data_IF_603710490026
#
_entry.id   IF_603710490026
#
_cell.length_a   1.000
_cell.length_b   1.000
_cell.length_c   1.000
_cell.angle_alpha   90.00
_cell.angle_beta   90.00
_cell.angle_gamma   90.00
#
_symmetry.space_group_name_H-M   'P 1'
#
loop_
_entity.id
_entity.type
_entity.pdbx_description
1 polymer ?
#
# COMPACT_ATOMS: atom_id res chain seq x y z
N UNK A 1 46.28 21.88 -3.30
CA UNK A 1 45.33 21.16 -4.00
C UNK A 1 44.46 20.68 -2.87
N UNK A 2 45.10 19.78 -1.90
CA UNK A 2 44.60 19.30 -0.53
C UNK A 2 43.37 20.14 0.39
N UNK A 3 44.12 21.64 0.80
CA UNK A 3 42.97 22.81 1.47
C UNK A 3 42.00 22.93 0.56
N UNK A 4 42.16 23.02 -0.87
CA UNK A 4 41.03 23.59 -1.32
C UNK A 4 40.03 22.78 -1.23
N UNK A 5 40.39 21.38 -1.54
CA UNK A 5 39.61 19.98 -1.73
C UNK A 5 38.73 19.51 -0.14
N UNK A 6 39.50 20.09 0.73
CA UNK A 6 38.81 20.07 2.10
C UNK A 6 37.44 21.38 2.70
N UNK A 7 38.06 22.54 2.05
CA UNK A 7 36.94 23.24 2.02
C UNK A 7 35.82 23.12 1.19
N UNK A 8 36.11 22.83 0.03
CA UNK A 8 34.91 22.29 -0.74
C UNK A 8 34.09 21.58 0.34
N UNK A 9 34.65 20.01 0.47
CA UNK A 9 33.82 19.36 1.39
C UNK A 9 33.26 19.91 2.28
N UNK A 10 33.62 20.49 2.82
CA UNK A 10 32.95 21.39 4.60
C UNK A 10 31.46 22.26 4.05
N UNK A 11 31.80 23.21 3.01
CA UNK A 11 30.64 23.78 2.30
C UNK A 11 29.96 22.83 2.01
N UNK A 12 30.21 21.87 1.19
CA UNK A 12 28.87 21.04 0.32
C UNK A 12 28.30 20.44 2.05
N UNK A 13 29.16 19.78 2.77
CA UNK A 13 28.17 19.31 3.90
C UNK A 13 27.75 20.59 5.03
N UNK A 14 28.05 21.30 4.80
CA UNK A 14 26.95 22.73 5.57
C UNK A 14 25.93 23.15 4.88
N UNK A 15 25.55 22.80 3.16
CA UNK A 15 24.68 22.62 2.27
C UNK A 15 23.78 21.92 2.66
N UNK A 16 24.75 20.26 2.45
CA UNK A 16 23.62 19.73 2.65
C UNK A 16 22.70 19.73 4.26
N UNK A 17 23.68 19.75 5.51
CA UNK A 17 22.80 20.35 6.46
C UNK A 17 21.84 21.48 7.04
N UNK A 18 21.66 22.25 6.11
CA UNK A 18 21.37 23.36 5.44
C UNK A 18 20.02 22.77 4.92
N UNK A 19 20.24 22.62 4.43
CA UNK A 19 18.83 21.50 3.08
C UNK A 19 17.98 20.35 4.15
N UNK A 20 18.77 19.68 4.79
CA UNK A 20 18.05 18.72 6.13
C UNK A 20 17.54 19.40 6.61
N UNK A 21 17.87 20.31 7.40
CA UNK A 21 17.21 21.23 8.34
C UNK A 21 16.21 21.65 8.13
N UNK A 22 16.43 22.83 6.71
CA UNK A 22 14.98 23.26 6.05
C UNK A 22 14.04 22.71 5.97
N UNK A 23 14.38 21.22 5.28
CA UNK A 23 13.44 19.97 4.65
C UNK A 23 12.88 19.93 5.81
N UNK A 24 13.42 19.29 7.27
CA UNK A 24 12.68 18.75 8.53
C UNK A 24 11.65 20.20 9.15
N UNK A 25 11.84 21.11 9.11
CA UNK A 25 11.40 22.27 9.60
C UNK A 25 10.20 22.52 8.69
N UNK A 26 10.05 22.02 7.18
CA UNK A 26 9.08 22.76 6.72
C UNK A 26 7.85 20.80 6.62
N UNK A 27 8.79 20.07 7.02
CA UNK A 27 7.81 18.75 6.93
C UNK A 27 7.39 18.56 8.80
N UNK A 28 7.88 19.25 9.61
CA UNK A 28 7.42 19.53 10.95
C UNK A 28 6.06 19.55 10.59
N UNK A 29 5.21 20.33 10.54
CA UNK A 29 3.50 20.35 11.10
C UNK A 29 2.79 19.64 9.94
N UNK A 30 3.74 19.26 9.10
CA UNK A 30 2.57 17.85 8.12
C UNK A 30 2.70 16.62 8.65
N UNK A 31 4.06 16.31 9.00
CA UNK A 31 3.87 15.25 10.65
C UNK A 31 3.22 15.11 11.78
N UNK A 32 2.64 16.48 12.50
CA UNK A 32 2.27 16.61 13.11
C UNK A 32 0.89 16.80 12.95
N UNK A 33 0.32 16.73 11.77
CA UNK A 33 -0.83 16.73 11.11
C UNK A 33 -1.60 15.29 11.44
N UNK A 34 -0.78 14.90 10.61
CA UNK A 34 -0.27 13.46 9.97
C UNK A 34 -0.65 12.78 11.40
N UNK A 35 0.22 12.62 12.37
CA UNK A 35 0.16 12.16 13.60
C UNK A 35 -1.14 12.04 14.37
N UNK A 36 -1.90 13.42 14.45
CA UNK A 36 -3.08 13.63 15.15
C UNK A 36 -3.88 13.32 14.16
N UNK A 37 -3.88 13.22 12.87
CA UNK A 37 -5.17 12.28 12.16
C UNK A 37 -5.03 10.81 12.29
N UNK A 38 -3.90 10.32 12.34
CA UNK A 38 -3.81 9.12 13.05
C UNK A 38 -3.95 8.59 14.78
N UNK A 39 -3.74 9.71 15.34
CA UNK A 39 -4.17 9.43 16.78
C UNK A 39 -6.03 9.45 16.98
N UNK A 40 -6.54 10.23 15.95
CA UNK A 40 -8.18 10.25 15.77
C UNK A 40 -8.38 8.88 15.08
N UNK A 41 -8.23 8.34 13.98
CA UNK A 41 -8.67 7.17 13.41
C UNK A 41 -8.34 6.01 14.57
N UNK A 42 -7.30 5.68 15.04
CA UNK A 42 -7.42 4.84 16.15
C UNK A 42 -7.98 4.60 17.78
N UNK A 43 -8.36 6.44 17.96
CA UNK A 43 -9.11 6.59 18.87
C UNK A 43 -10.38 6.45 18.51
N UNK A 44 -10.94 6.32 17.42
CA UNK A 44 -12.28 6.29 16.88
C UNK A 44 -12.99 4.21 16.70
N UNK A 45 -11.70 3.73 16.39
CA UNK A 45 -11.03 2.23 16.28
C UNK A 45 -10.23 2.31 16.07
N UNK A 46 -9.68 0.74 17.07
CA UNK A 46 -8.74 0.38 17.52
C UNK A 46 -8.23 -0.03 16.48
N UNK A 47 -6.80 -0.77 16.20
CA UNK A 47 -6.55 -1.46 14.92
C UNK A 47 -6.69 -3.11 15.36
N UNK A 48 -6.94 -3.16 16.14
CA UNK A 48 -7.36 -4.62 16.94
C UNK A 48 -9.11 -4.80 16.89
N UNK A 49 -10.03 -3.94 16.98
CA UNK A 49 -11.00 -3.80 16.11
C UNK A 49 -11.41 -4.02 15.13
N UNK A 50 -10.74 -3.09 14.54
CA UNK A 50 -10.46 -3.20 12.77
C UNK A 50 -10.35 -4.38 12.31
N UNK A 51 -9.56 -5.03 12.78
CA UNK A 51 -9.14 -6.34 12.44
C UNK A 51 -9.93 -7.43 12.64
N UNK A 52 -10.59 -7.11 13.65
CA UNK A 52 -11.91 -8.26 14.18
C UNK A 52 -13.03 -8.26 13.34
N UNK A 53 -13.41 -6.91 13.33
CA UNK A 53 -14.44 -6.29 12.43
C UNK A 53 -14.46 -7.11 10.87
N UNK A 54 -13.07 -7.38 10.02
CA UNK A 54 -12.79 -7.58 9.14
C UNK A 54 -12.96 -8.99 9.05
N UNK A 55 -12.63 -9.65 10.22
CA UNK A 55 -12.29 -11.11 10.01
C UNK A 55 -13.96 -11.56 10.45
N UNK A 56 -15.04 -10.61 10.90
CA UNK A 56 -16.48 -10.98 11.16
C UNK A 56 -17.13 -11.05 9.94
N UNK A 57 -17.02 -10.80 9.04
CA UNK A 57 -17.77 -10.78 7.57
C UNK A 57 -17.80 -11.83 7.14
N UNK A 58 -19.15 -12.35 6.93
CA UNK A 58 -19.60 -13.52 6.05
C UNK A 58 -19.04 -14.12 5.01
N UNK A 59 -18.52 -13.09 4.25
CA UNK A 59 -17.39 -13.68 2.85
C UNK A 59 -15.97 -13.57 3.27
N UNK A 60 -15.60 -13.64 4.12
CA UNK A 60 -14.66 -13.55 4.69
C UNK A 60 -13.48 -14.93 4.80
N UNK A 61 -12.44 -14.91 3.69
CA UNK A 61 -11.57 -16.17 3.85
C UNK A 61 -10.45 -16.66 4.24
N UNK A 62 -9.58 -17.28 4.42
CA UNK A 62 -8.40 -17.52 5.37
C UNK A 62 -6.95 -17.69 4.19
N UNK A 63 -6.01 -17.36 3.96
CA UNK A 63 -4.86 -17.14 3.74
C UNK A 63 -5.11 -18.26 2.94
N UNK A 64 -5.20 -19.59 3.42
CA UNK A 64 -5.24 -20.99 2.83
C UNK A 64 -6.18 -21.57 2.02
N UNK A 65 -6.76 -20.28 1.58
CA UNK A 65 -8.51 -20.77 0.62
C UNK A 65 -8.45 -19.96 -0.32
N UNK A 66 -7.07 -18.86 -0.26
CA UNK A 66 -7.14 -18.24 -1.40
C UNK A 66 -6.50 -18.49 -2.72
N UNK A 67 -6.43 -19.05 -4.02
CA UNK A 67 -4.99 -19.35 -4.75
C UNK A 67 -3.91 -18.77 -4.68
N UNK A 68 -3.12 -19.67 -4.39
CA UNK A 68 -1.70 -19.60 -4.14
C UNK A 68 -1.05 -18.93 -5.47
N UNK A 69 -1.46 -18.77 -6.74
CA UNK A 69 -0.79 -18.55 -8.14
C UNK A 69 -1.75 -16.91 -7.84
N UNK A 70 -3.29 -16.73 -7.42
CA UNK A 70 -3.29 -15.26 -7.32
C UNK A 70 -2.72 -14.66 -6.58
N UNK A 71 -2.17 -15.00 -5.20
CA UNK A 71 -1.42 -14.35 -4.28
C UNK A 71 0.06 -14.08 -4.82
N UNK A 72 0.66 -15.05 -5.73
CA UNK A 72 1.91 -14.32 -6.33
C UNK A 72 2.03 -13.81 -7.35
N UNK A 73 1.22 -13.64 -8.31
CA UNK A 73 0.65 -12.70 -9.09
C UNK A 73 0.34 -11.11 -8.72
N UNK A 74 -0.53 -11.63 -7.52
CA UNK A 74 -0.99 -10.16 -6.83
C UNK A 74 0.42 -9.47 -6.37
N UNK A 75 1.24 -10.15 -5.36
CA UNK A 75 2.03 -10.05 -4.74
C UNK A 75 3.06 -9.28 -5.92
N UNK A 76 3.54 -10.40 -6.83
CA UNK A 76 4.34 -9.52 -8.21
C UNK A 76 4.26 -8.17 -8.47
N UNK A 77 2.57 -7.72 -8.78
CA UNK A 77 2.05 -6.67 -9.49
C UNK A 77 2.43 -5.44 -8.07
N UNK A 78 1.72 -5.51 -7.30
CA UNK A 78 1.33 -4.87 -5.99
C UNK A 78 2.80 -4.28 -5.27
N UNK A 79 3.30 -5.19 -4.94
CA UNK A 79 4.18 -5.00 -3.60
C UNK A 79 5.51 -6.38 -4.17
N UNK A 80 6.38 -6.57 -4.91
CA UNK A 80 6.94 -7.62 -5.28
C UNK A 80 8.60 -7.76 -4.27
N UNK A 81 8.37 -6.99 -3.36
CA UNK A 81 9.46 -7.19 -2.18
C UNK A 81 9.09 -7.14 -1.04
N UNK A 82 7.53 -7.23 -0.82
CA UNK A 82 6.89 -7.34 0.15
C UNK A 82 7.27 -8.05 1.41
N UNK A 83 7.97 -9.32 1.15
CA UNK A 83 8.87 -10.35 2.24
C UNK A 83 10.24 -9.16 2.59
N UNK A 84 10.46 -8.17 2.28
CA UNK A 84 11.72 -7.88 2.31
C UNK A 84 11.96 -6.49 2.99
N UNK A 85 11.11 -5.75 3.48
CA UNK A 85 10.49 -4.92 4.04
C UNK A 85 9.72 -5.25 4.65
N UNK A 86 9.44 -4.02 6.01
CA UNK A 86 8.69 -3.74 7.35
C UNK A 86 7.66 -2.88 7.16
N UNK A 87 6.58 -2.82 6.01
CA UNK A 87 5.63 -1.98 5.76
C UNK A 87 6.20 -1.01 4.62
N UNK A 88 7.28 -0.45 4.79
CA UNK A 88 7.54 0.80 3.68
C UNK A 88 8.81 0.00 2.69
N UNK A 89 8.72 0.03 1.87
CA UNK A 89 9.97 0.03 0.46
C UNK A 89 10.37 0.90 0.26
N UNK A 90 11.63 1.81 0.73
CA UNK A 90 12.48 2.88 0.14
C UNK A 90 12.66 2.85 -1.27
N UNK A 91 13.08 1.45 -1.37
CA UNK A 91 13.63 1.00 -2.64
C UNK A 91 12.42 1.48 -3.57
N UNK A 92 11.60 0.60 -3.27
CA UNK A 92 10.40 1.09 -4.87
C UNK A 92 9.40 2.21 -4.70
N UNK A 93 10.05 3.42 -3.39
CA UNK A 93 9.22 4.72 -3.34
C UNK A 93 9.95 4.77 -4.73
N UNK A 94 11.61 5.13 -4.06
CA UNK A 94 12.55 6.06 -4.99
C UNK A 94 12.18 5.60 -5.99
N UNK A 95 12.18 4.23 -6.85
CA UNK A 95 12.05 4.19 -7.88
C UNK A 95 11.08 4.53 -8.46
N UNK A 96 9.48 4.57 -8.44
CA UNK A 96 8.26 4.99 -8.36
C UNK A 96 8.44 6.13 -8.95
N UNK A 97 9.10 7.45 -7.81
CA UNK A 97 9.36 8.70 -8.04
C UNK A 97 10.19 8.74 -9.72
N UNK A 98 11.67 8.07 -9.31
CA UNK A 98 12.17 8.86 -10.28
C UNK A 98 11.42 8.03 -11.70
N UNK A 99 10.64 6.70 -12.18
CA UNK A 99 10.14 6.56 -13.13
C UNK A 99 8.70 7.25 -13.37
N UNK A 100 7.95 7.99 -12.52
CA UNK A 100 7.27 8.97 -12.32
C UNK A 100 7.72 10.22 -13.10
N UNK A 101 9.10 10.88 -12.69
CA UNK A 101 9.63 11.78 -13.16
C UNK A 101 10.00 11.67 -14.61
N UNK A 102 10.29 11.00 -14.60
CA UNK A 102 11.15 10.38 -16.69
C UNK A 102 9.87 10.52 -17.58
N UNK A 103 8.90 10.13 -16.80
CA UNK A 103 7.87 9.65 -17.93
C UNK A 103 6.66 10.98 -18.06
N UNK A 104 7.16 12.07 -16.74
CA UNK A 104 6.39 13.10 -16.44
C UNK A 104 5.01 13.20 -16.47
N UNK A 105 4.74 12.31 -15.86
CA UNK A 105 3.24 11.51 -15.15
C UNK A 105 3.38 10.54 -14.55
N UNK A 106 1.74 10.38 -13.81
CA UNK A 106 2.18 9.28 -12.59
C UNK A 106 2.03 7.91 -13.80
N UNK A 107 3.20 7.06 -13.57
CA UNK A 107 2.88 5.57 -14.12
C UNK A 107 3.00 4.30 -13.15
N UNK A 108 3.53 4.79 -12.13
CA UNK A 108 4.08 3.57 -10.86
C UNK A 108 3.83 4.36 -9.58
N UNK A 109 2.78 3.57 -8.99
CA UNK A 109 2.55 3.53 -7.45
C UNK A 109 4.16 2.82 -6.55
N UNK A 110 4.19 3.72 -5.53
CA UNK A 110 5.29 3.22 -4.64
C UNK A 110 4.73 2.56 -3.19
N UNK A 111 3.73 2.87 -3.15
CA UNK A 111 3.14 2.40 -1.87
C UNK A 111 2.59 0.50 -1.77
N UNK A 112 3.46 -0.26 -0.69
CA UNK A 112 3.02 -1.05 -0.41
C UNK A 112 1.98 -1.83 -0.07
N UNK A 113 1.74 -3.11 0.13
CA UNK A 113 0.66 -3.66 0.36
C UNK A 113 0.00 -3.41 1.88
N UNK A 114 0.97 -3.54 2.79
CA UNK A 114 1.00 -3.18 3.82
C UNK A 114 0.11 -1.79 3.93
N UNK A 115 0.32 -0.35 3.41
CA UNK A 115 0.33 0.63 3.29
C UNK A 115 -1.00 0.74 2.58
N UNK A 116 -1.28 -0.15 1.27
CA UNK A 116 -2.61 -0.07 0.81
C UNK A 116 -4.23 -0.51 1.73
N UNK A 117 -3.73 -1.53 2.62
CA UNK A 117 -4.45 -2.14 4.19
C UNK A 117 -4.72 -0.80 4.76
N UNK A 118 -3.40 -0.15 5.27
CA UNK A 118 -3.96 1.09 6.48
C UNK A 118 -4.35 2.11 6.03
N UNK A 119 -4.66 2.14 4.28
CA UNK A 119 -5.28 2.74 3.86
C UNK A 119 -6.43 2.50 4.00
N UNK A 120 -7.10 1.91 3.37
CA UNK A 120 -8.42 1.01 3.03
C UNK A 120 -9.10 0.74 4.44
N UNK A 121 -8.24 0.42 5.84
CA UNK A 121 -9.00 0.28 6.80
C UNK A 121 -9.08 1.85 7.44
N UNK A 122 -8.88 2.74 7.23
CA UNK A 122 -8.79 4.10 8.37
C UNK A 122 -9.00 5.42 7.34
N UNK A 123 -8.80 5.24 6.20
CA UNK A 123 -8.76 6.77 5.67
C UNK A 123 -9.51 6.77 3.89
N UNK A 124 -9.98 7.85 3.72
CA UNK A 124 -10.52 7.85 1.93
C UNK A 124 -9.39 8.37 1.52
N UNK A 125 -9.98 8.22 0.10
CA UNK A 125 -8.68 8.33 -1.08
C UNK A 125 -8.44 10.03 -1.13
N UNK A 126 -8.83 10.49 -0.42
CA UNK A 126 -8.27 12.04 -0.89
C UNK A 126 -6.47 11.86 -0.65
N UNK A 127 -6.17 12.61 -1.31
CA UNK A 127 -4.53 12.62 -1.94
C UNK A 127 -4.28 13.74 -0.83
N UNK A 128 -3.62 13.74 0.60
CA UNK A 128 -3.19 14.41 1.29
C UNK A 128 -1.97 14.07 1.76
N UNK A 129 -0.90 14.81 2.18
CA UNK A 129 0.39 14.44 2.67
C UNK A 129 -0.06 14.02 4.08
N UNK A 130 -0.66 14.71 4.84
CA UNK A 130 -0.58 14.45 6.57
C UNK A 130 -1.55 13.19 6.49
N UNK A 131 -2.40 12.54 5.62
CA UNK A 131 -2.66 10.96 5.45
C UNK A 131 -1.74 10.42 4.80
N UNK A 132 -0.63 10.32 4.48
CA UNK A 132 0.13 9.44 4.00
C UNK A 132 1.09 8.88 5.28
N UNK A 133 1.26 10.12 6.19
CA UNK A 133 2.02 9.42 7.32
C UNK A 133 1.29 9.28 8.58
N UNK A 134 -0.13 9.71 8.51
CA UNK A 134 -0.94 8.84 9.29
C UNK A 134 -0.90 7.44 8.89
N UNK A 135 -1.01 6.80 8.08
CA UNK A 135 -1.08 5.66 7.16
C UNK A 135 0.13 4.65 7.45
N UNK A 136 1.55 5.69 7.45
CA UNK A 136 2.98 5.16 7.97
C UNK A 136 2.48 4.80 9.55
N UNK A 137 2.26 5.34 10.41
CA UNK A 137 1.71 5.05 12.02
C UNK A 137 1.09 3.87 11.97
N UNK A 138 -0.12 3.92 11.57
CA UNK A 138 -0.94 2.71 10.73
C UNK A 138 -0.01 1.16 10.72
N UNK A 139 0.72 1.67 9.98
CA UNK A 139 1.33 0.48 8.99
C UNK A 139 2.27 0.16 10.11
N UNK A 140 3.13 0.41 11.37
CA UNK A 140 4.11 0.24 11.81
C UNK A 140 3.17 -0.27 12.90
N UNK A 141 1.97 -0.10 13.18
CA UNK A 141 0.67 -1.14 14.18
C UNK A 141 0.67 -2.44 13.61
N UNK A 142 0.63 -2.25 12.00
CA UNK A 142 0.03 -3.82 11.43
C UNK A 142 1.12 -4.58 11.17
N UNK A 143 2.07 -3.82 11.13
CA UNK A 143 3.48 -5.11 11.10
C UNK A 143 4.24 -5.29 12.53
N UNK A 144 3.73 -4.88 13.53
CA UNK A 144 4.01 -5.37 14.79
C UNK A 144 3.25 -6.43 15.37
N UNK A 145 1.32 -6.64 14.78
CA UNK A 145 0.30 -7.57 15.29
C UNK A 145 0.21 -8.67 14.37
N UNK A 146 1.22 -8.51 13.20
CA UNK A 146 0.40 -9.42 12.05
C UNK A 146 1.17 -9.80 11.49
N UNK A 147 1.16 -11.18 11.17
CA UNK A 147 2.27 -11.94 10.14
C UNK A 147 2.18 -11.37 8.55
N UNK A 148 2.92 -11.72 8.06
CA UNK A 148 3.19 -11.38 6.39
C UNK A 148 1.73 -12.02 5.69
N UNK A 149 1.83 -13.59 6.33
CA UNK A 149 0.29 -14.07 5.51
C UNK A 149 -0.81 -13.68 6.13
N UNK A 150 -1.21 -13.10 7.29
CA UNK A 150 -2.04 -12.80 7.73
C UNK A 150 -2.31 -10.79 7.53
N UNK A 151 -1.41 -10.34 6.93
CA UNK A 151 -1.34 -8.80 6.04
C UNK A 151 -2.34 -9.14 4.76
N UNK A 152 -1.54 -10.59 3.90
CA UNK A 152 -2.09 -10.62 2.87
C UNK A 152 -3.56 -11.04 2.85
N UNK A 153 -3.82 -12.18 3.99
CA UNK A 153 -5.35 -12.06 4.08
C UNK A 153 -6.56 -11.24 4.36
N UNK A 154 -6.05 -10.17 5.24
CA UNK A 154 -6.81 -8.82 5.54
C UNK A 154 -6.61 -7.65 3.96
N UNK A 155 -5.72 -7.99 3.29
CA UNK A 155 -5.80 -7.40 2.33
C UNK A 155 -6.54 -7.31 1.03
N UNK A 156 -6.65 -9.19 0.82
CA UNK A 156 -7.39 -9.65 0.39
C UNK A 156 -8.55 -9.58 0.30
N UNK A 157 -9.20 -9.74 1.56
CA UNK A 157 -10.47 -9.51 1.65
C UNK A 157 -11.25 -8.08 2.14
N UNK A 158 -10.18 -7.17 2.00
CA UNK A 158 -10.56 -5.71 1.69
C UNK A 158 -10.50 -4.97 0.61
N UNK A 159 -9.71 -5.91 -0.48
CA UNK A 159 -9.50 -5.13 -1.66
C UNK A 159 -10.56 -4.73 -2.75
N UNK A 160 -10.91 -3.76 -2.88
CA UNK A 160 -11.92 -2.85 -4.20
C UNK A 160 -11.65 -3.57 -5.72
N UNK A 161 -12.04 -4.69 -5.89
CA UNK A 161 -12.08 -4.78 -7.29
C UNK A 161 -13.43 -4.28 -8.66
N UNK A 162 -13.90 -2.86 -8.21
CA UNK A 162 -14.49 -2.68 -9.01
C UNK A 162 -16.26 -3.30 -8.99
N UNK A 163 -16.92 -2.46 -9.26
CA UNK A 163 -18.39 -3.03 -9.28
C UNK A 163 -19.27 -3.33 -7.99
N UNK A 164 -18.75 -2.77 -6.74
CA UNK A 164 -19.24 -3.02 -5.62
C UNK A 164 -18.48 -4.01 -4.88
N UNK A 165 -17.81 -4.89 -5.86
CA UNK A 165 -17.09 -6.05 -5.05
C UNK A 165 -15.74 -5.88 -4.08
N UNK A 166 -15.47 -5.92 -2.83
CA UNK A 166 -14.49 -5.62 -2.41
C UNK A 166 -14.47 -7.41 -1.74
N UNK A 167 -13.43 -7.85 -1.23
CA UNK A 167 -12.50 -8.95 -1.38
C UNK A 167 -12.51 -9.67 -2.76
N UNK A 168 -11.68 -10.56 -2.41
CA UNK A 168 -11.34 -11.82 -3.19
C UNK A 168 -12.10 -12.50 -3.88
N UNK A 169 -12.96 -13.35 -2.73
CA UNK A 169 -13.88 -14.37 -2.76
C UNK A 169 -15.16 -13.59 -3.43
N UNK A 170 -15.85 -11.95 -2.90
CA UNK A 170 -16.69 -12.03 -3.84
C UNK A 170 -16.44 -11.13 -5.41
N UNK A 171 -15.41 -11.26 -5.61
CA UNK A 171 -14.71 -10.97 -6.82
C UNK A 171 -14.47 -11.83 -7.47
N UNK A 172 -13.97 -13.05 -7.08
CA UNK A 172 -14.32 -14.09 -7.88
C UNK A 172 -15.75 -14.89 -8.12
N UNK A 173 -16.36 -14.78 -7.11
CA UNK A 173 -17.70 -15.29 -7.19
C UNK A 173 -18.44 -14.34 -8.43
N UNK A 174 -18.51 -13.22 -8.49
CA UNK A 174 -18.97 -12.00 -8.90
C UNK A 174 -18.66 -11.79 -10.60
N UNK A 175 -16.73 -12.01 -10.62
CA UNK A 175 -16.47 -12.34 -12.49
C UNK A 175 -16.73 -13.30 -13.14
N UNK A 176 -16.41 -14.55 -12.33
CA UNK A 176 -16.15 -16.00 -12.65
C UNK A 176 -17.29 -16.86 -12.20
N UNK A 177 -17.97 -16.94 -11.49
CA UNK A 177 -19.13 -18.01 -10.46
C UNK A 177 -18.01 -18.90 -9.52
N UNK A 178 -16.65 -18.66 -9.01
CA UNK A 178 -16.48 -19.59 -8.52
C UNK A 178 -15.82 -19.03 -7.26
N UNK A 179 -15.30 -19.94 -6.26
CA UNK A 179 -13.90 -19.90 -4.89
C UNK A 179 -12.90 -18.78 -5.42
N UNK A 180 -12.63 -18.04 -4.57
CA UNK A 180 -11.13 -17.65 -5.05
C UNK A 180 -10.42 -18.77 -4.84
N UNK A 181 -10.70 -19.85 -4.17
CA UNK A 181 -9.36 -21.09 -3.88
C UNK A 181 -9.03 -21.64 -5.29
N UNK A 182 -10.19 -21.90 -6.22
CA UNK A 182 -9.77 -22.27 -7.37
C UNK A 182 -9.44 -21.59 -8.91
N UNK A 183 -8.93 -20.30 -8.53
CA UNK A 183 -9.00 -19.03 -10.06
C UNK A 183 -7.57 -19.86 -10.50
N UNK A 184 -7.85 -20.12 -11.67
CA UNK A 184 -6.54 -20.22 -12.78
C UNK A 184 -5.97 -19.16 -12.99
N UNK A 185 -4.78 -19.20 -13.40
CA UNK A 185 -3.35 -18.00 -14.01
C UNK A 185 -4.21 -16.95 -14.28
N UNK A 186 -5.41 -17.08 -15.87
CA UNK A 186 -5.67 -16.15 -16.65
C UNK A 186 -6.55 -15.26 -15.76
N UNK A 187 -7.71 -16.14 -14.67
CA UNK A 187 -7.92 -15.28 -13.57
C UNK A 187 -7.57 -14.36 -12.85
N UNK A 188 -6.72 -14.81 -12.23
CA UNK A 188 -5.90 -14.66 -11.21
C UNK A 188 -5.18 -13.42 -11.87
N UNK A 189 -4.46 -13.13 -13.20
CA UNK A 189 -3.65 -12.58 -13.58
C UNK A 189 -4.92 -11.15 -14.00
N UNK A 190 -5.85 -11.33 -14.13
CA UNK A 190 -7.32 -10.23 -14.90
C UNK A 190 -7.48 -9.69 -13.44
N UNK A 191 -7.64 -9.82 -12.25
CA UNK A 191 -7.90 -9.85 -11.18
C UNK A 191 -7.13 -8.83 -10.14
N UNK A 192 -6.03 -9.69 -10.61
CA UNK A 192 -4.66 -8.78 -10.06
C UNK A 192 -4.51 -7.10 -10.80
N UNK A 193 -4.80 -7.52 -12.06
CA UNK A 193 -4.97 -6.19 -12.86
C UNK A 193 -5.78 -5.10 -12.56
N UNK A 194 -7.07 -5.56 -11.67
CA UNK A 194 -8.00 -5.45 -11.61
C UNK A 194 -7.34 -3.95 -10.69
N UNK A 195 -6.52 -4.62 -9.91
CA UNK A 195 -6.27 -3.89 -8.30
C UNK A 195 -5.63 -2.54 -9.22
N UNK A 196 -5.11 -2.28 -10.17
CA UNK A 196 -4.46 -0.58 -10.41
C UNK A 196 -5.58 0.07 -10.92
N UNK A 197 -6.27 0.20 -11.38
CA UNK A 197 -8.02 0.90 -11.83
C UNK A 197 -9.10 -0.11 -11.97
N UNK A 198 -10.08 0.09 -10.48
CA UNK A 198 -10.85 -1.48 -10.52
C UNK A 198 -12.03 -1.05 -11.10
N UNK A 199 -12.68 0.24 -11.85
CA UNK A 199 -13.48 0.49 -12.50
C UNK A 199 -13.43 0.32 -13.75
N UNK A 200 -11.93 0.10 -14.19
CA UNK A 200 -11.52 0.31 -15.80
C UNK A 200 -10.40 -0.72 -16.13
N UNK A 201 -10.54 -1.91 -15.39
CA UNK A 201 -9.80 -2.98 -15.43
C UNK A 201 -10.19 -4.08 -15.12
N UNK A 202 -11.54 -4.15 -14.52
CA UNK A 202 -12.27 -5.20 -13.79
C UNK A 202 -12.53 -6.16 -15.83
N UNK A 203 -12.68 -7.56 -15.23
CA UNK A 203 -12.85 -8.65 -16.02
C UNK A 203 -14.30 -8.66 -16.92
N UNK A 204 -14.87 -7.32 -16.64
CA UNK A 204 -16.17 -7.28 -17.35
C UNK A 204 -15.97 -5.87 -18.50
N UNK A 205 -14.92 -5.57 -17.76
CA UNK A 205 -14.34 -3.94 -19.26
C UNK A 205 -13.27 -4.25 -19.66
N UNK A 206 -12.51 -4.80 -19.18
CA UNK A 206 -10.81 -5.02 -20.08
C UNK A 206 -10.58 -6.54 -20.57
N UNK A 207 -11.84 -7.28 -20.76
CA UNK A 207 -11.83 -9.00 -21.49
C UNK A 207 -12.46 -8.68 -22.95
N UNK A 208 -13.11 -7.56 -23.07
CA UNK A 208 -13.80 -7.40 -24.38
C UNK A 208 -13.61 -6.57 -25.15
#
# INVERSE_FOLDING_TARGET
MKKKKKRLRRIILSIIILIITVCGVLAAPIVKRGYVMYEEAVAAKSVDEAIAEMRDKDDYIKYEDISPTYINIMLKSEDRRFYYHYGFDPIATVRAMCNNIIAGRYVQGGSTLTQQLAKNMYFSFEKRMERKIAELFVVVQLENKLTKKEIIELYCNMAYFGQGCYGIEEASEHYYGISASTLNKEQSEALAWTLKSPENYNPNVYGK
#
